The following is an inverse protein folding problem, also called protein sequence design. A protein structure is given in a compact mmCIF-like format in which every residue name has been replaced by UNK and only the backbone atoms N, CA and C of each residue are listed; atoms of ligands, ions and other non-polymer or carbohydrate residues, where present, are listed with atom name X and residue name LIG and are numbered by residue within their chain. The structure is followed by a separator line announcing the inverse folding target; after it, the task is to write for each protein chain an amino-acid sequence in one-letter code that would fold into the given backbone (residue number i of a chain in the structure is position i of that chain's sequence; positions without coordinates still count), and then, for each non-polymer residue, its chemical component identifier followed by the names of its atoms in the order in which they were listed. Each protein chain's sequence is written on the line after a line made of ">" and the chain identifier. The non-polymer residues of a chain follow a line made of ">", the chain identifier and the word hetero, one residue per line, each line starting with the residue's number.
data_IF_862128643462
#
_entry.id   IF_862128643462
#
_cell.length_a   1.000
_cell.length_b   1.000
_cell.length_c   1.000
_cell.angle_alpha   90.00
_cell.angle_beta   90.00
_cell.angle_gamma   90.00
#
_symmetry.space_group_name_H-M   'P 1'
#
loop_
_entity.id
_entity.type
_entity.pdbx_description
1 polymer ?
#
# COMPACT_ATOMS: atom_id res chain seq x y z
N UNK A 1 33.30 14.10 -3.51
CA UNK A 1 32.66 15.12 -2.19
C UNK A 1 33.66 15.86 -2.04
N UNK A 2 32.69 17.16 -1.46
CA UNK A 2 33.95 18.24 -0.99
C UNK A 2 33.51 18.70 0.76
N UNK A 3 32.20 17.93 0.83
CA UNK A 3 31.98 18.08 2.12
C UNK A 3 32.11 16.61 3.00
N UNK A 4 32.87 16.13 4.47
CA UNK A 4 32.91 14.72 4.96
C UNK A 4 31.10 14.67 5.41
N UNK A 5 31.35 13.35 5.52
CA UNK A 5 29.65 12.43 5.64
C UNK A 5 29.84 12.81 7.47
N UNK A 6 30.51 13.35 8.39
CA UNK A 6 30.28 13.50 9.34
C UNK A 6 29.60 15.12 10.31
N UNK A 7 30.22 15.94 9.07
CA UNK A 7 29.78 17.46 8.87
C UNK A 7 28.29 17.40 9.00
N UNK A 8 27.92 16.30 7.80
CA UNK A 8 26.78 16.19 7.03
C UNK A 8 25.67 16.01 8.47
N UNK A 9 25.82 14.29 8.97
CA UNK A 9 25.74 14.04 9.97
C UNK A 9 25.02 15.17 11.18
N UNK A 10 26.48 15.80 11.84
CA UNK A 10 26.34 16.52 12.72
C UNK A 10 25.78 17.78 13.01
N UNK A 11 25.56 18.59 11.54
CA UNK A 11 24.22 19.38 11.14
C UNK A 11 23.08 18.81 10.99
N UNK A 12 23.03 18.08 10.63
CA UNK A 12 21.55 17.40 10.85
C UNK A 12 20.93 16.30 12.22
N UNK A 13 21.96 16.17 13.10
CA UNK A 13 21.60 16.37 14.24
C UNK A 13 21.15 17.16 15.07
N UNK A 14 21.92 18.56 14.67
CA UNK A 14 21.61 19.68 15.01
C UNK A 14 20.22 20.37 15.05
N UNK A 15 19.52 20.21 14.14
CA UNK A 15 18.36 20.49 13.43
C UNK A 15 16.91 19.26 13.85
N UNK A 16 17.90 18.04 14.35
CA UNK A 16 16.46 17.06 14.52
C UNK A 16 16.31 16.79 13.18
N UNK A 17 16.68 16.66 12.03
CA UNK A 17 16.46 15.85 10.74
C UNK A 17 17.42 14.58 10.94
N UNK A 18 17.01 13.55 10.15
CA UNK A 18 17.09 12.62 9.58
C UNK A 18 18.73 12.46 8.53
N UNK A 19 19.71 11.93 8.40
CA UNK A 19 20.89 11.97 7.38
C UNK A 19 20.87 10.83 7.45
N UNK A 20 21.43 10.46 5.70
CA UNK A 20 21.44 9.37 4.84
C UNK A 20 22.13 9.76 3.65
N UNK A 21 23.03 8.73 3.39
CA UNK A 21 23.89 9.16 1.88
C UNK A 21 23.53 8.77 0.97
N UNK A 22 22.77 9.25 0.10
CA UNK A 22 21.91 8.31 -1.14
C UNK A 22 22.90 9.12 -2.28
N UNK A 23 22.51 8.14 -3.38
CA UNK A 23 22.92 8.68 -4.87
C UNK A 23 21.86 8.41 -5.48
N UNK A 24 21.10 9.07 -6.21
CA UNK A 24 20.18 8.82 -7.14
C UNK A 24 20.32 8.10 -8.72
N UNK A 25 21.85 8.64 -8.83
CA UNK A 25 22.49 8.26 -10.14
C UNK A 25 22.95 6.50 -10.25
N UNK A 26 23.14 6.54 -9.00
CA UNK A 26 23.86 5.18 -8.67
C UNK A 26 22.76 4.00 -8.22
N UNK A 27 21.70 4.81 -7.80
CA UNK A 27 20.77 4.13 -7.11
C UNK A 27 20.98 3.50 -5.63
N UNK A 28 22.20 4.18 -5.29
CA UNK A 28 22.60 4.06 -3.92
C UNK A 28 21.43 4.29 -2.92
N UNK A 29 21.38 3.41 -1.89
CA UNK A 29 20.54 3.67 -0.45
C UNK A 29 18.86 4.57 -0.68
N UNK A 30 18.83 4.63 -2.16
CA UNK A 30 17.38 4.81 -2.44
C UNK A 30 15.87 4.01 -1.95
N UNK A 31 16.04 3.02 -2.14
CA UNK A 31 15.10 1.77 -1.02
C UNK A 31 15.06 2.34 0.52
N UNK A 32 16.11 1.93 1.07
CA UNK A 32 16.65 2.49 2.32
C UNK A 32 16.07 3.47 2.84
N UNK A 33 15.99 4.65 2.14
CA UNK A 33 15.83 6.45 2.28
C UNK A 33 14.48 6.37 2.38
N UNK A 34 13.45 5.70 1.56
CA UNK A 34 12.13 5.74 1.47
C UNK A 34 11.73 4.83 2.69
N UNK A 35 12.38 3.69 3.13
CA UNK A 35 11.69 2.79 4.11
C UNK A 35 12.03 3.57 5.30
N UNK A 36 12.89 4.42 5.85
CA UNK A 36 12.99 4.71 6.99
C UNK A 36 12.35 6.11 7.33
N UNK A 37 12.07 6.46 5.96
CA UNK A 37 11.14 8.26 5.95
C UNK A 37 9.97 7.18 6.40
N UNK A 38 9.35 6.52 5.73
CA UNK A 38 7.85 5.36 6.09
C UNK A 38 7.82 5.41 7.65
N UNK A 39 9.13 4.52 7.56
CA UNK A 39 9.35 4.28 9.52
C UNK A 39 8.88 5.54 10.76
N UNK A 40 9.29 6.40 9.89
CA UNK A 40 9.73 7.87 10.87
C UNK A 40 8.08 8.67 10.90
N UNK A 41 7.69 8.21 9.84
CA UNK A 41 6.01 8.84 9.90
C UNK A 41 4.92 8.43 10.96
N UNK A 42 4.73 9.01 11.59
CA UNK A 42 3.74 9.48 12.74
C UNK A 42 2.59 8.59 12.29
N UNK A 43 2.37 6.94 13.15
CA UNK A 43 0.58 6.32 12.25
C UNK A 43 1.15 4.83 11.39
N UNK A 44 2.37 4.92 11.09
CA UNK A 44 3.03 3.59 10.38
C UNK A 44 3.22 2.29 11.35
N UNK A 45 3.13 2.59 12.51
CA UNK A 45 3.43 1.59 13.74
C UNK A 45 3.03 0.14 12.92
N UNK A 46 1.78 0.24 12.46
CA UNK A 46 0.42 -0.63 11.93
C UNK A 46 0.81 -1.63 10.74
N UNK A 47 2.01 -1.19 10.41
CA UNK A 47 2.56 -1.83 8.73
C UNK A 47 3.82 -2.96 8.64
N UNK A 48 4.01 -3.13 10.06
CA UNK A 48 5.38 -4.08 10.26
C UNK A 48 4.61 -5.58 10.49
N UNK A 49 3.88 -5.47 10.94
CA UNK A 49 2.63 -6.88 10.99
C UNK A 49 2.00 -7.28 10.20
N UNK A 50 1.83 -6.60 8.57
CA UNK A 50 1.47 -6.60 7.34
C UNK A 50 1.79 -7.61 6.76
N UNK A 51 2.16 -8.85 7.33
CA UNK A 51 2.64 -10.00 6.76
C UNK A 51 1.73 -10.93 6.23
N UNK A 52 0.54 -10.29 7.09
CA UNK A 52 -0.68 -11.13 7.07
C UNK A 52 -1.80 -10.33 6.56
N UNK A 53 -2.42 -11.11 5.66
CA UNK A 53 -3.44 -10.96 4.77
C UNK A 53 -4.74 -9.75 5.31
N UNK A 54 -4.47 -8.41 4.69
CA UNK A 54 -5.85 -7.75 5.38
C UNK A 54 -6.07 -6.84 3.95
N UNK A 55 -6.93 -7.90 2.75
CA UNK A 55 -7.30 -7.83 1.68
C UNK A 55 -9.06 -7.43 2.48
N UNK A 56 -8.85 -5.82 2.42
CA UNK A 56 -10.72 -5.26 2.38
C UNK A 56 -11.13 -5.87 1.03
N UNK A 57 -12.32 -6.26 1.58
CA UNK A 57 -13.21 -6.93 0.11
C UNK A 57 -14.63 -6.05 0.57
N UNK A 58 -14.23 -5.14 -0.45
CA UNK A 58 -15.05 -3.88 -0.86
C UNK A 58 -16.69 -4.72 -1.68
N UNK A 59 -17.88 -4.73 -0.92
CA UNK A 59 -19.29 -5.37 -1.88
C UNK A 59 -19.26 -3.75 -2.01
N UNK A 60 -19.41 -3.43 -3.45
CA UNK A 60 -19.80 -2.63 -3.88
C UNK A 60 -21.27 -2.96 -4.53
N UNK A 61 -22.71 -2.82 -3.57
CA UNK A 61 -24.00 -3.25 -3.94
C UNK A 61 -24.22 -1.85 -4.79
N UNK A 62 -24.65 -2.06 -5.85
CA UNK A 62 -24.84 -1.00 -6.92
C UNK A 62 -26.66 -0.64 -6.36
N UNK A 63 -26.43 0.82 -6.00
CA UNK A 63 -28.02 1.13 -5.02
C UNK A 63 -28.83 1.70 -6.87
N UNK A 64 -29.71 1.08 -7.59
CA UNK A 64 -30.78 1.48 -8.25
C UNK A 64 -31.60 0.60 -8.21
N UNK A 65 -32.77 1.09 -7.10
CA UNK A 65 -34.25 1.24 -7.31
C UNK A 65 -34.92 0.37 -8.43
N UNK A 66 -36.39 -0.25 -7.57
CA UNK A 66 -37.48 -1.06 -7.87
C UNK A 66 -38.25 -1.22 -9.25
N UNK A 67 -37.96 -2.35 -9.58
CA UNK A 67 -39.56 -2.60 -11.14
C UNK A 67 -39.04 -3.57 -11.60
N UNK A 68 -39.65 -4.97 -11.73
CA UNK A 68 -40.95 -5.11 -11.55
C UNK A 68 -41.84 -6.11 -11.87
N UNK A 69 -42.62 -7.65 -11.27
CA UNK A 69 -42.97 -8.87 -12.45
C UNK A 69 -42.40 -9.48 -12.39
N UNK A 70 -42.94 -11.09 -11.33
CA UNK A 70 -42.55 -12.12 -12.17
C UNK A 70 -42.34 -13.23 -11.24
N UNK A 71 -43.24 -13.87 -10.43
CA UNK A 71 -43.59 -14.99 -9.69
C UNK A 71 -42.60 -15.89 -9.18
N UNK A 72 -42.88 -16.58 -8.29
CA UNK A 72 -42.13 -17.66 -7.52
C UNK A 72 -42.17 -19.58 -8.10
N UNK A 73 -41.10 -20.35 -8.17
CA UNK A 73 -41.73 -21.64 -9.14
C UNK A 73 -40.05 -21.83 -9.02
N UNK A 74 -39.89 -22.75 -8.59
CA UNK A 74 -39.39 -24.65 -8.44
C UNK A 74 -38.25 -24.83 -9.58
N UNK A 75 -37.33 -25.86 -8.79
CA UNK A 75 -36.71 -27.18 -10.00
C UNK A 75 -35.41 -27.09 -10.80
N UNK A 76 -34.29 -27.48 -10.54
CA UNK A 76 -33.93 -28.70 -10.82
C UNK A 76 -33.82 -28.88 -11.86
N UNK A 77 -32.80 -28.54 -12.68
CA UNK A 77 -31.72 -29.64 -13.60
C UNK A 77 -30.88 -29.09 -14.56
N UNK A 78 -29.71 -29.42 -14.19
CA UNK A 78 -28.32 -29.83 -14.79
C UNK A 78 -28.87 -29.97 -17.11
N UNK A 79 -28.18 -29.02 -17.52
CA UNK A 79 -27.78 -28.99 -18.58
C UNK A 79 -27.44 -28.12 -19.56
N UNK A 80 -26.00 -28.57 -20.21
CA UNK A 80 -25.81 -27.90 -21.38
C UNK A 80 -25.20 -26.24 -21.29
N UNK A 81 -23.74 -26.38 -21.69
CA UNK A 81 -23.09 -25.15 -22.64
C UNK A 81 -22.00 -24.64 -22.57
N UNK A 82 -21.08 -24.48 -23.28
CA UNK A 82 -20.11 -23.91 -23.91
C UNK A 82 -20.26 -22.42 -23.94
N UNK A 83 -19.72 -21.47 -23.51
CA UNK A 83 -19.17 -20.45 -24.24
C UNK A 83 -17.71 -19.42 -23.88
N UNK A 84 -17.24 -19.55 -24.83
CA UNK A 84 -16.29 -18.49 -24.88
C UNK A 84 -14.91 -17.72 -23.80
#
# INVERSE_FOLDING_TARGET
>A
RQVPTDEGEAKAKEHGALFMETSAKAGFNIKALFRTIAASLPGMDALSSAKQEDMVDINLRPASGPAGSGAPGQQEQKAGGCSC
#
